data_IF_465602621716
#
_entry.id   IF_465602621716
#
_cell.length_a   1.000
_cell.length_b   1.000
_cell.length_c   1.000
_cell.angle_alpha   90.00
_cell.angle_beta   90.00
_cell.angle_gamma   90.00
#
_symmetry.space_group_name_H-M   'P 1'
#
loop_
_entity.id
_entity.type
_entity.pdbx_description
1 polymer ?
#
# COMPACT_ATOMS: atom_id res chain seq x y z
N UNK A 1 0.13 -26.72 60.77
CA UNK A 1 1.19 -27.97 61.71
C UNK A 1 2.32 -27.56 60.92
N UNK A 2 3.86 -26.92 61.60
CA UNK A 2 4.46 -27.17 61.53
C UNK A 2 5.53 -27.15 60.38
N UNK A 3 6.19 -26.02 60.01
CA UNK A 3 7.63 -25.66 60.56
C UNK A 3 8.92 -27.13 60.56
N UNK A 4 9.44 -26.53 59.60
CA UNK A 4 11.30 -25.60 60.55
C UNK A 4 12.11 -25.83 59.43
N UNK A 5 13.10 -24.44 59.26
CA UNK A 5 14.10 -24.25 59.30
C UNK A 5 15.30 -25.07 59.52
N UNK A 6 16.06 -24.90 58.71
CA UNK A 6 17.40 -23.95 59.03
C UNK A 6 18.79 -23.86 57.70
N UNK A 7 19.38 -23.22 57.58
CA UNK A 7 20.52 -22.16 58.04
C UNK A 7 21.75 -23.31 57.63
N UNK A 8 22.99 -22.39 57.23
CA UNK A 8 24.15 -22.39 56.91
C UNK A 8 24.86 -22.21 55.88
N UNK A 9 25.44 -20.67 55.85
CA UNK A 9 26.96 -20.51 55.51
C UNK A 9 27.92 -20.53 56.14
N UNK A 10 28.94 -20.39 56.39
CA UNK A 10 29.46 -19.45 55.28
C UNK A 10 31.18 -19.81 54.99
N UNK A 11 31.65 -19.05 53.90
CA UNK A 11 33.06 -18.49 53.60
C UNK A 11 34.16 -19.12 53.53
N UNK A 12 34.84 -18.43 52.91
CA UNK A 12 36.51 -17.91 52.56
C UNK A 12 37.22 -18.63 51.43
N UNK A 13 37.79 -18.46 50.12
CA UNK A 13 38.88 -17.54 50.25
C UNK A 13 39.62 -17.85 48.89
N UNK A 14 40.26 -16.52 48.48
CA UNK A 14 40.78 -15.80 47.18
C UNK A 14 42.55 -16.35 48.30
N UNK A 15 43.41 -16.80 46.56
CA UNK A 15 43.33 -15.92 45.74
C UNK A 15 44.48 -16.88 44.58
N UNK A 16 45.13 -16.02 43.71
CA UNK A 16 46.32 -16.01 42.94
C UNK A 16 46.28 -16.54 41.90
N UNK A 17 46.15 -16.13 40.34
CA UNK A 17 47.93 -15.77 39.59
C UNK A 17 47.48 -16.50 38.30
N UNK A 18 47.60 -15.86 37.01
CA UNK A 18 48.46 -16.16 36.04
C UNK A 18 48.06 -15.78 34.79
N UNK A 19 48.24 -14.65 34.44
CA UNK A 19 48.08 -14.43 32.66
C UNK A 19 49.52 -14.86 32.67
N UNK A 20 49.65 -14.51 31.23
CA UNK A 20 49.11 -14.69 30.05
C UNK A 20 49.47 -15.67 28.42
N UNK A 21 48.63 -14.96 27.30
CA UNK A 21 49.30 -15.13 25.96
C UNK A 21 47.87 -15.18 24.78
N UNK A 22 48.42 -13.75 24.23
CA UNK A 22 47.65 -13.46 22.86
C UNK A 22 47.72 -14.53 21.71
N UNK A 23 46.72 -14.81 21.31
CA UNK A 23 46.79 -15.04 20.22
C UNK A 23 45.47 -14.63 19.07
N UNK A 24 46.15 -13.89 18.33
CA UNK A 24 44.91 -13.16 17.54
C UNK A 24 44.15 -13.83 16.31
N UNK A 25 43.10 -14.03 16.25
CA UNK A 25 42.59 -14.60 15.26
C UNK A 25 41.38 -13.48 14.78
N UNK A 26 42.13 -12.79 13.36
CA UNK A 26 41.15 -11.93 12.66
C UNK A 26 40.17 -12.78 12.08
N UNK A 27 39.45 -12.36 12.50
CA UNK A 27 38.19 -12.59 11.43
C UNK A 27 37.46 -11.40 10.84
N UNK A 28 37.80 -11.45 9.89
CA UNK A 28 37.66 -10.47 8.66
C UNK A 28 35.71 -10.54 8.56
N UNK A 29 35.26 -9.65 9.24
CA UNK A 29 33.73 -9.18 9.33
C UNK A 29 33.79 -8.05 7.53
N UNK A 30 33.16 -8.90 6.84
CA UNK A 30 32.73 -8.15 5.46
C UNK A 30 31.70 -7.19 5.97
N UNK A 31 32.03 -5.94 6.34
CA UNK A 31 31.24 -5.26 6.50
C UNK A 31 30.35 -4.87 4.82
N UNK A 32 29.36 -4.94 5.31
CA UNK A 32 28.63 -4.90 3.53
C UNK A 32 28.40 -3.02 3.28
N UNK A 33 28.59 -2.49 2.53
CA UNK A 33 28.83 -1.01 2.35
C UNK A 33 27.33 -0.55 2.72
N UNK A 34 27.54 0.48 3.62
CA UNK A 34 26.52 1.17 4.24
C UNK A 34 25.70 1.67 2.84
N UNK A 35 25.04 1.18 3.06
CA UNK A 35 23.86 1.92 1.77
C UNK A 35 23.61 4.11 1.45
N UNK A 36 24.53 4.55 0.50
CA UNK A 36 24.71 5.86 0.80
C UNK A 36 23.19 6.58 1.13
N UNK A 37 23.49 7.63 2.39
CA UNK A 37 22.49 8.49 2.40
C UNK A 37 21.47 8.76 1.71
N UNK A 38 20.38 9.06 1.54
CA UNK A 38 19.23 9.24 0.81
C UNK A 38 19.09 10.91 0.19
N UNK A 39 19.34 11.32 -0.43
CA UNK A 39 19.60 12.73 -1.00
C UNK A 39 17.91 12.93 -1.25
N UNK A 40 17.66 14.21 -0.12
CA UNK A 40 16.78 15.20 -0.81
C UNK A 40 15.42 14.71 -0.75
N UNK A 41 14.75 14.58 0.60
CA UNK A 41 13.53 14.49 0.82
C UNK A 41 12.94 15.98 0.19
N UNK A 42 12.08 16.64 -0.75
CA UNK A 42 11.41 17.66 -0.93
C UNK A 42 11.25 18.67 -0.01
N UNK A 43 11.79 19.72 0.32
CA UNK A 43 11.33 20.65 1.49
C UNK A 43 9.93 21.06 1.08
N UNK A 44 8.75 20.79 1.83
CA UNK A 44 7.72 21.09 1.72
C UNK A 44 6.79 20.58 2.84
N UNK A 45 7.52 19.65 4.04
CA UNK A 45 6.99 18.57 4.93
C UNK A 45 6.86 19.80 6.09
N UNK A 46 6.07 20.14 6.17
CA UNK A 46 5.21 20.75 7.66
C UNK A 46 3.97 20.34 7.84
N UNK A 47 3.74 19.67 6.70
CA UNK A 47 2.12 18.74 7.44
C UNK A 47 2.17 17.44 7.69
N UNK A 48 2.31 16.50 8.78
CA UNK A 48 2.70 15.08 9.10
C UNK A 48 1.76 14.22 7.53
N UNK A 49 2.32 13.37 6.87
CA UNK A 49 1.88 12.15 6.53
C UNK A 49 0.13 11.70 6.59
N UNK A 50 -0.45 11.39 5.71
CA UNK A 50 -1.69 10.91 6.05
C UNK A 50 -1.73 9.23 6.51
N UNK A 51 -0.10 8.47 5.84
CA UNK A 51 -0.08 7.53 5.90
C UNK A 51 1.38 7.56 6.06
N UNK A 52 2.39 6.58 7.12
CA UNK A 52 3.21 6.39 7.13
C UNK A 52 3.52 5.32 7.49
N UNK A 53 4.52 4.60 6.74
CA UNK A 53 5.19 3.28 7.17
C UNK A 53 6.69 2.92 6.99
N UNK A 54 7.25 2.22 8.22
CA UNK A 54 8.69 2.23 8.57
C UNK A 54 8.51 0.53 8.97
N UNK A 55 9.35 0.27 8.42
CA UNK A 55 10.06 -1.10 8.94
C UNK A 55 9.11 -2.45 8.53
N UNK A 56 8.26 -2.16 7.75
CA UNK A 56 6.89 -2.99 7.11
C UNK A 56 7.30 -4.43 6.88
N UNK A 57 7.41 -5.13 7.23
CA UNK A 57 7.26 -6.91 6.80
C UNK A 57 6.27 -7.52 6.83
N UNK A 58 6.04 -8.41 6.13
CA UNK A 58 5.07 -9.74 5.36
C UNK A 58 5.41 -10.89 5.19
N UNK A 59 5.24 -11.80 5.89
CA UNK A 59 5.90 -12.92 5.78
C UNK A 59 3.97 -14.00 5.55
N UNK A 60 4.37 -14.74 4.95
CA UNK A 60 3.50 -16.01 4.88
C UNK A 60 3.97 -17.46 5.36
N UNK A 61 3.70 -17.68 6.50
CA UNK A 61 4.96 -19.06 6.87
C UNK A 61 5.89 -18.70 7.08
N UNK A 62 7.13 -19.56 6.00
CA UNK A 62 8.11 -19.23 6.04
C UNK A 62 8.97 -18.33 4.89
N UNK A 63 7.61 -17.81 3.93
CA UNK A 63 8.33 -17.20 3.10
C UNK A 63 7.89 -15.40 3.29
N UNK A 64 9.18 -14.95 3.60
CA UNK A 64 8.70 -13.47 3.07
C UNK A 64 8.34 -12.73 2.30
N UNK A 65 7.49 -11.62 1.96
CA UNK A 65 6.69 -11.45 0.79
C UNK A 65 7.57 -9.59 0.78
N UNK A 66 7.13 -9.23 1.94
CA UNK A 66 8.04 -8.05 2.07
C UNK A 66 8.87 -7.40 3.08
N UNK A 67 10.11 -7.29 2.83
CA UNK A 67 11.26 -6.77 3.43
C UNK A 67 11.43 -5.42 4.49
N UNK A 68 11.34 -5.00 5.59
CA UNK A 68 11.65 -3.56 5.69
C UNK A 68 10.65 -2.64 5.00
N UNK A 69 9.56 -2.77 4.46
CA UNK A 69 9.13 -1.36 3.64
C UNK A 69 8.98 0.52 3.95
N UNK A 70 9.40 1.08 3.45
CA UNK A 70 9.23 2.51 3.95
C UNK A 70 8.56 3.04 2.64
N UNK A 71 7.44 3.75 3.33
CA UNK A 71 6.65 4.69 2.66
C UNK A 71 5.85 5.58 2.98
N UNK A 72 5.54 6.84 2.21
CA UNK A 72 4.48 8.15 2.59
C UNK A 72 3.94 8.25 1.98
N UNK A 73 2.75 8.74 2.18
CA UNK A 73 1.89 9.40 1.39
C UNK A 73 1.06 11.03 1.83
N UNK A 74 1.54 11.62 1.66
CA UNK A 74 0.87 13.02 2.09
C UNK A 74 -0.85 13.17 1.74
N UNK A 75 -1.39 14.06 2.43
CA UNK A 75 -3.11 14.70 1.97
C UNK A 75 -3.30 14.99 0.71
N UNK A 76 -3.76 14.69 0.08
CA UNK A 76 -4.54 15.15 -1.21
C UNK A 76 -3.02 14.37 -2.77
N UNK A 77 -2.30 13.94 -2.19
CA UNK A 77 -1.60 13.18 -3.05
C UNK A 77 -1.28 12.43 -3.45
N UNK A 78 -1.28 11.85 -4.94
CA UNK A 78 -0.96 10.16 -5.58
C UNK A 78 0.46 9.64 -5.47
N UNK A 79 0.11 8.85 -4.90
CA UNK A 79 1.69 7.74 -4.98
C UNK A 79 1.04 6.72 -5.18
N UNK A 80 2.22 6.20 -6.11
CA UNK A 80 2.43 4.77 -6.85
C UNK A 80 3.25 3.68 -6.19
N UNK A 81 3.21 2.63 -6.40
CA UNK A 81 3.68 1.55 -6.08
C UNK A 81 3.79 1.07 -7.55
N UNK A 82 4.98 0.64 -8.27
CA UNK A 82 5.25 0.14 -9.32
C UNK A 82 6.32 -1.21 -9.35
N UNK A 83 5.68 -2.11 -9.90
CA UNK A 83 6.58 -3.24 -10.01
C UNK A 83 6.37 -4.44 -10.52
N UNK A 84 7.09 -5.66 -11.19
CA UNK A 84 6.42 -6.91 -11.66
C UNK A 84 5.75 -7.39 -10.84
N UNK A 85 4.60 -8.73 -11.44
CA UNK A 85 4.14 -9.49 -10.53
C UNK A 85 4.58 -10.34 -9.93
N UNK A 86 4.46 -10.91 -8.79
CA UNK A 86 4.80 -11.36 -7.59
C UNK A 86 5.70 -10.70 -6.54
N UNK A 87 6.13 -9.04 -6.71
CA UNK A 87 6.84 -8.40 -6.14
C UNK A 87 6.59 -8.34 -4.94
N UNK A 88 5.24 -8.36 -4.49
CA UNK A 88 4.80 -8.19 -2.98
C UNK A 88 3.61 -6.79 -2.82
N UNK A 89 3.31 -6.34 -3.96
CA UNK A 89 2.36 -5.13 -4.30
C UNK A 89 1.04 -5.38 -3.81
N UNK A 90 0.52 -6.34 -3.61
CA UNK A 90 -1.32 -6.48 -2.89
C UNK A 90 -1.03 -7.57 -1.71
N UNK A 91 0.14 -7.85 -1.60
CA UNK A 91 0.51 -8.04 -0.49
C UNK A 91 0.97 -6.44 0.83
N UNK A 92 1.53 -5.52 0.50
CA UNK A 92 1.47 -4.04 0.97
C UNK A 92 0.55 -3.51 0.97
N UNK A 93 -0.56 -3.77 0.19
CA UNK A 93 -2.11 -3.08 0.41
C UNK A 93 -2.88 -4.04 1.92
N UNK A 94 -2.81 -5.10 1.28
CA UNK A 94 -3.56 -6.09 2.43
C UNK A 94 -3.00 -5.79 3.63
N UNK A 95 -1.70 -5.96 3.34
CA UNK A 95 -0.62 -5.55 5.10
C UNK A 95 -1.59 -4.45 5.31
N UNK A 96 -1.32 -3.31 4.32
CA UNK A 96 -1.94 -1.95 5.36
C UNK A 96 -3.39 -1.87 6.00
N UNK A 97 -4.13 -2.59 5.07
CA UNK A 97 -5.41 -3.12 5.85
C UNK A 97 -5.92 -4.01 6.79
N UNK A 98 -4.93 -4.75 6.89
CA UNK A 98 -4.86 -5.93 7.98
C UNK A 98 -5.55 -6.91 7.24
N UNK A 99 -5.82 -7.31 6.22
CA UNK A 99 -6.63 -8.45 5.38
C UNK A 99 -5.73 -9.39 4.92
N UNK A 100 -4.88 -9.44 5.19
CA UNK A 100 -3.81 -10.75 5.29
C UNK A 100 -4.29 -12.26 6.21
N UNK A 101 -4.15 -13.03 4.95
CA UNK A 101 -4.85 -14.50 5.84
C UNK A 101 -4.20 -15.29 6.74
N UNK A 102 -5.04 -16.01 7.49
CA UNK A 102 -4.36 -16.56 8.76
C UNK A 102 -2.79 -17.28 8.71
N UNK A 103 -2.46 -17.26 7.57
CA UNK A 103 -1.20 -17.42 7.43
C UNK A 103 0.05 -16.73 7.10
N UNK A 104 -0.65 -15.16 7.36
CA UNK A 104 0.16 -13.88 6.90
C UNK A 104 0.25 -13.03 8.37
N UNK A 105 1.50 -12.72 8.57
CA UNK A 105 1.81 -11.85 9.60
C UNK A 105 2.59 -10.56 8.88
N UNK A 106 1.79 -9.59 9.40
CA UNK A 106 3.00 -8.02 9.07
C UNK A 106 3.52 -7.35 10.59
N UNK A 107 4.76 -7.16 10.41
CA UNK A 107 5.51 -6.63 11.37
C UNK A 107 5.79 -4.88 10.85
N UNK A 108 6.32 -4.29 11.78
CA UNK A 108 6.88 -2.70 11.39
C UNK A 108 5.56 -1.58 12.31
N UNK A 109 5.50 -0.81 11.91
CA UNK A 109 5.38 0.51 11.92
C UNK A 109 4.77 0.88 10.79
N UNK A 110 2.89 1.04 11.28
CA UNK A 110 2.32 1.85 10.25
C UNK A 110 1.51 2.94 11.22
N UNK A 111 1.51 4.46 10.85
CA UNK A 111 0.73 5.40 11.22
C UNK A 111 -0.12 6.09 10.32
N UNK A 112 -1.28 6.23 10.45
CA UNK A 112 -2.10 6.94 9.77
C UNK A 112 -3.14 8.31 10.51
N UNK A 113 -2.87 9.09 9.87
CA UNK A 113 -2.90 10.91 10.50
C UNK A 113 -2.39 10.91 12.15
N UNK A 114 -0.80 10.01 11.89
CA UNK A 114 -0.02 10.21 13.24
C UNK A 114 -0.70 9.44 13.88
N UNK A 115 -1.62 8.50 13.83
CA UNK A 115 -1.92 7.52 15.14
C UNK A 115 -1.40 5.91 14.77
N UNK A 116 -0.91 4.96 15.62
CA UNK A 116 -0.90 3.99 14.84
C UNK A 116 -2.15 3.18 14.38
N UNK A 117 -1.70 2.08 13.31
CA UNK A 117 -2.83 1.12 13.31
C UNK A 117 -2.94 -0.02 12.86
N UNK A 118 -1.65 -0.86 13.35
CA UNK A 118 -1.27 -2.17 13.55
C UNK A 118 -1.82 -3.59 14.30
N UNK A 119 -1.98 -2.74 15.42
CA UNK A 119 -3.87 -3.33 16.48
C UNK A 119 -4.83 -2.92 15.61
N UNK A 120 -5.82 -2.41 15.06
CA UNK A 120 -6.68 -2.14 14.37
C UNK A 120 -7.63 -2.88 13.36
N UNK A 121 -8.58 -3.33 13.66
CA UNK A 121 -9.68 -4.30 12.44
C UNK A 121 -9.73 -3.47 11.48
N UNK A 122 -9.83 -4.47 10.37
CA UNK A 122 -10.37 -3.80 9.05
C UNK A 122 -11.63 -2.69 9.27
N UNK A 123 -12.78 -3.17 9.97
CA UNK A 123 -13.93 -2.24 10.42
C UNK A 123 -13.37 -1.02 10.97
N UNK A 124 -12.35 -1.06 11.82
CA UNK A 124 -11.53 0.30 12.74
C UNK A 124 -11.14 0.94 11.43
N UNK A 125 -10.18 0.52 10.84
CA UNK A 125 -9.25 0.84 9.17
C UNK A 125 -10.28 2.16 8.63
N UNK A 126 -11.63 0.86 8.43
CA UNK A 126 -12.49 1.63 7.68
C UNK A 126 -13.29 3.00 7.95
N UNK A 127 -13.85 2.65 8.95
CA UNK A 127 -13.95 3.47 9.87
C UNK A 127 -13.04 4.87 10.12
N UNK A 128 -12.18 4.63 9.78
CA UNK A 128 -11.36 5.93 9.86
C UNK A 128 -11.33 6.42 8.75
N UNK A 129 -11.39 6.11 7.62
CA UNK A 129 -11.59 6.41 6.22
C UNK A 129 -10.71 5.94 5.60
N UNK A 130 -10.23 5.18 5.98
CA UNK A 130 -9.24 4.02 4.55
C UNK A 130 -9.76 3.05 3.75
N UNK A 131 -9.97 2.99 2.86
CA UNK A 131 -10.45 1.77 1.81
C UNK A 131 -9.27 1.51 0.59
N UNK A 132 -9.84 0.17 1.05
CA UNK A 132 -9.31 -0.81 -0.51
C UNK A 132 -9.98 -0.77 -1.42
N UNK A 133 -10.18 -0.61 -2.85
CA UNK A 133 -10.07 -1.46 -3.90
C UNK A 133 -9.37 -2.40 -4.30
N UNK A 134 -9.55 -3.69 -3.97
CA UNK A 134 -8.97 -5.41 -4.72
C UNK A 134 -8.75 -5.39 -6.31
N UNK A 135 -8.03 -5.96 -6.74
CA UNK A 135 -7.84 -6.34 -7.79
C UNK A 135 -9.03 -6.92 -8.46
N UNK A 136 -9.56 -7.82 -7.88
CA UNK A 136 -11.24 -9.13 -8.15
C UNK A 136 -12.56 -8.13 -8.09
N UNK A 137 -12.15 -6.24 -8.01
CA UNK A 137 -13.77 -5.54 -7.31
C UNK A 137 -14.56 -6.09 -6.17
N UNK A 138 -14.52 -7.36 -6.27
CA UNK A 138 -15.41 -7.89 -5.16
C UNK A 138 -16.98 -7.27 -4.92
N UNK A 139 -17.81 -7.58 -6.21
CA UNK A 139 -18.77 -6.32 -6.22
C UNK A 139 -20.37 -7.80 -6.21
N UNK A 140 -21.14 -7.34 -5.93
CA UNK A 140 -22.22 -8.25 -5.92
C UNK A 140 -22.93 -8.07 -6.78
N UNK A 141 -22.64 -9.33 -7.60
CA UNK A 141 -23.37 -9.17 -9.05
C UNK A 141 -24.58 -9.51 -9.15
N UNK A 142 -25.52 -9.43 -8.32
CA UNK A 142 -26.97 -9.77 -8.74
C UNK A 142 -27.52 -8.74 -8.30
N UNK A 143 -26.98 -7.90 -7.27
CA UNK A 143 -27.55 -6.60 -7.13
C UNK A 143 -27.08 -5.44 -8.37
N UNK A 144 -28.51 -4.30 -8.16
CA UNK A 144 -28.27 -3.67 -9.00
C UNK A 144 -26.50 -2.39 -8.85
N UNK A 145 -26.32 -1.99 -9.87
CA UNK A 145 -25.31 -0.54 -9.58
C UNK A 145 -25.40 0.38 -8.42
N UNK A 146 -26.95 1.07 -8.24
CA UNK A 146 -27.40 1.73 -7.16
C UNK A 146 -26.98 0.98 -5.63
N UNK A 147 -27.39 -0.50 -5.46
CA UNK A 147 -27.29 -0.90 -4.80
C UNK A 147 -26.01 -1.19 -4.48
N UNK A 148 -25.14 -1.62 -4.97
CA UNK A 148 -23.73 -1.70 -4.98
C UNK A 148 -23.01 0.12 -4.21
N UNK A 149 -23.42 0.75 -4.72
CA UNK A 149 -22.79 2.36 -4.60
C UNK A 149 -23.00 2.69 -2.98
N UNK A 150 -24.45 1.90 -2.54
CA UNK A 150 -25.16 2.32 -1.32
C UNK A 150 -24.70 1.53 -0.43
N UNK A 151 -24.04 0.15 -0.61
CA UNK A 151 -23.05 -0.55 0.51
C UNK A 151 -21.61 0.30 0.83
N UNK A 152 -21.45 0.94 -0.22
CA UNK A 152 -20.12 1.85 0.02
C UNK A 152 -20.39 2.71 0.98
N UNK A 153 -21.29 3.28 1.31
CA UNK A 153 -22.09 4.19 2.29
C UNK A 153 -22.64 3.28 3.80
N UNK A 154 -22.38 2.10 4.00
CA UNK A 154 -22.31 1.50 5.08
C UNK A 154 -21.70 2.06 6.21
N UNK A 155 -20.74 2.11 6.66
CA UNK A 155 -19.74 2.95 7.59
C UNK A 155 -20.40 3.48 8.17
N UNK A 156 -20.54 4.94 7.15
CA UNK A 156 -21.22 5.96 7.45
C UNK A 156 -22.44 6.11 7.93
N UNK A 157 -23.52 5.10 7.05
CA UNK A 157 -24.88 4.80 7.76
C UNK A 157 -25.07 4.50 9.11
N UNK A 158 -23.82 3.64 9.68
CA UNK A 158 -24.05 2.62 10.96
C UNK A 158 -23.86 4.06 11.93
N UNK A 159 -22.52 5.17 11.90
CA UNK A 159 -22.35 6.14 12.20
C UNK A 159 -23.67 7.29 12.35
N UNK A 160 -25.14 6.91 11.74
CA UNK A 160 -26.46 7.51 11.89
C UNK A 160 -25.58 9.37 10.50
N UNK A 161 -25.08 8.59 10.14
CA UNK A 161 -25.03 10.16 8.63
C UNK A 161 -26.39 9.52 7.45
N UNK A 162 -26.98 10.53 7.33
CA UNK A 162 -27.79 10.88 6.86
C UNK A 162 -27.86 11.04 5.45
N UNK A 163 -27.05 12.21 5.32
CA UNK A 163 -26.57 12.90 3.59
C UNK A 163 -26.39 11.85 2.44
N UNK A 164 -25.70 10.44 2.39
CA UNK A 164 -25.06 9.48 1.54
C UNK A 164 -25.56 9.33 0.65
N UNK A 165 -26.90 10.12 0.36
CA UNK A 165 -27.43 10.19 -0.91
C UNK A 165 -26.90 11.39 -2.12
N UNK A 166 -26.31 12.24 -1.06
CA UNK A 166 -25.53 13.44 -2.10
C UNK A 166 -24.42 12.60 -2.80
N UNK A 167 -23.72 11.97 -1.77
CA UNK A 167 -22.60 11.19 -2.62
C UNK A 167 -22.87 10.58 -3.50
N UNK A 168 -24.34 9.93 -3.60
CA UNK A 168 -24.59 8.83 -4.72
C UNK A 168 -24.23 9.90 -6.01
N UNK A 169 -24.88 11.11 -6.07
CA UNK A 169 -25.02 11.90 -7.29
C UNK A 169 -23.77 12.22 -7.55
N UNK A 170 -22.66 12.42 -6.54
CA UNK A 170 -21.53 12.97 -6.71
C UNK A 170 -20.84 11.86 -7.42
N UNK A 171 -21.43 10.64 -6.85
CA UNK A 171 -20.50 9.64 -7.89
C UNK A 171 -20.82 9.24 -9.11
N UNK A 172 -22.14 9.43 -9.50
CA UNK A 172 -22.70 9.51 -10.24
C UNK A 172 -22.29 10.79 -11.62
N UNK A 173 -21.94 11.72 -10.82
CA UNK A 173 -21.10 12.84 -11.86
C UNK A 173 -19.73 12.26 -12.39
N UNK A 174 -18.95 11.97 -11.31
CA UNK A 174 -17.40 11.15 -11.77
C UNK A 174 -17.91 10.08 -13.09
N UNK A 175 -18.89 9.43 -12.39
CA UNK A 175 -19.33 7.87 -13.83
C UNK A 175 -20.41 8.15 -13.97
N UNK A 176 -20.69 8.85 -14.48
CA UNK A 176 -21.74 8.89 -16.38
C UNK A 176 -22.46 7.58 -16.58
N UNK A 177 -21.72 6.86 -16.86
CA UNK A 177 -22.09 5.33 -17.49
C UNK A 177 -22.81 4.44 -16.43
N UNK A 178 -22.24 4.95 -14.83
CA UNK A 178 -22.78 3.89 -13.59
C UNK A 178 -24.26 4.62 -13.50
N UNK A 179 -24.59 5.66 -13.43
CA UNK A 179 -26.01 6.49 -13.69
C UNK A 179 -26.57 6.11 -14.82
N UNK A 180 -26.48 5.98 -16.13
CA UNK A 180 -27.40 5.66 -17.04
C UNK A 180 -28.07 3.88 -16.74
N UNK A 181 -26.58 3.55 -16.35
CA UNK A 181 -27.00 1.65 -15.43
C UNK A 181 -27.20 1.39 -14.09
N UNK A 182 -28.08 2.70 -13.51
CA UNK A 182 -28.12 2.30 -12.03
C UNK A 182 -28.78 1.65 -11.97
N UNK A 183 -30.14 0.87 -12.62
CA UNK A 183 -30.63 -0.57 -12.19
C UNK A 183 -30.05 -1.56 -12.65
N UNK A 184 -29.28 -1.82 -13.33
CA UNK A 184 -28.90 -2.79 -13.96
C UNK A 184 -28.01 -3.91 -12.92
N UNK A 185 -27.97 -5.16 -12.68
CA UNK A 185 -27.22 -5.98 -12.04
C UNK A 185 -26.07 -5.89 -12.63
N UNK A 186 -24.92 -5.55 -11.56
CA UNK A 186 -23.58 -5.44 -11.23
C UNK A 186 -22.83 -6.55 -12.04
N UNK A 187 -23.62 -7.79 -12.75
CA UNK A 187 -22.84 -8.58 -12.70
C UNK A 187 -22.78 -8.93 -14.65
N UNK A 188 -23.55 -8.10 -14.73
CA UNK A 188 -24.20 -7.82 -16.29
C UNK A 188 -23.23 -6.48 -17.09
N UNK A 189 -22.27 -5.68 -16.10
CA UNK A 189 -21.71 -4.99 -16.68
C UNK A 189 -20.28 -5.12 -17.46
N UNK A 190 -19.50 -4.47 -18.28
CA UNK A 190 -18.53 -4.73 -19.16
C UNK A 190 -17.21 -4.86 -17.91
N UNK A 191 -16.00 -4.76 -17.95
CA UNK A 191 -14.80 -5.42 -16.85
C UNK A 191 -14.45 -3.98 -16.45
N UNK A 192 -14.63 -2.57 -17.71
CA UNK A 192 -14.51 -1.33 -17.38
C UNK A 192 -15.46 -0.76 -16.54
N UNK A 193 -17.06 -0.70 -16.80
CA UNK A 193 -17.94 -1.00 -15.95
C UNK A 193 -17.69 -1.68 -14.22
N UNK A 194 -17.56 -2.06 -14.02
CA UNK A 194 -17.12 -3.55 -13.12
C UNK A 194 -16.21 -2.40 -12.24
N UNK A 195 -14.87 -1.80 -12.73
CA UNK A 195 -14.23 -1.17 -12.28
C UNK A 195 -14.36 0.12 -11.62
N UNK A 196 -15.52 0.83 -12.82
CA UNK A 196 -15.67 2.36 -12.22
C UNK A 196 -16.89 2.01 -11.24
N UNK A 197 -17.38 0.81 -11.30
CA UNK A 197 -18.17 0.49 -10.26
C UNK A 197 -17.04 0.34 -8.83
N UNK A 198 -16.85 -0.44 -8.72
CA UNK A 198 -15.44 -0.70 -7.61
C UNK A 198 -15.11 0.61 -7.07
N UNK A 199 -14.26 1.28 -7.77
CA UNK A 199 -14.09 2.71 -7.13
C UNK A 199 -14.71 3.54 -6.45
N UNK A 200 -15.77 3.74 -7.29
CA UNK A 200 -17.52 4.23 -7.22
C UNK A 200 -18.15 3.92 -5.73
N UNK A 201 -18.16 2.54 -5.15
CA UNK A 201 -18.40 2.11 -4.22
C UNK A 201 -17.73 2.65 -2.87
N UNK A 202 -16.16 2.99 -3.45
CA UNK A 202 -15.19 2.85 -2.51
C UNK A 202 -15.50 4.36 -2.05
N UNK A 203 -15.78 5.46 -2.91
CA UNK A 203 -16.02 6.74 -3.06
C UNK A 203 -17.19 7.05 -1.99
N UNK A 204 -18.10 6.31 -2.14
CA UNK A 204 -19.40 6.69 -1.40
C UNK A 204 -19.06 6.53 0.18
N UNK A 205 -17.71 5.66 0.80
CA UNK A 205 -17.28 6.12 1.83
C UNK A 205 -16.49 7.05 2.39
N UNK A 206 -16.30 8.31 1.23
CA UNK A 206 -15.57 9.24 1.52
C UNK A 206 -14.31 8.94 2.53
N UNK A 207 -13.45 8.09 1.70
CA UNK A 207 -11.88 7.93 2.09
C UNK A 207 -11.53 9.13 2.33
N UNK A 208 -10.43 9.27 3.11
CA UNK A 208 -9.47 10.25 3.32
C UNK A 208 -8.11 9.46 2.53
N UNK A 209 -7.96 8.18 2.92
CA UNK A 209 -6.72 7.52 1.71
C UNK A 209 -7.87 6.15 1.18
N UNK A 210 -7.80 6.46 0.09
CA UNK A 210 -7.73 5.44 -1.05
C UNK A 210 -6.67 4.56 -1.66
N UNK A 211 -6.88 3.38 -1.49
CA UNK A 211 -5.75 2.20 -1.86
C UNK A 211 -7.02 1.33 -3.24
N UNK A 212 -5.61 1.49 -4.39
CA UNK A 212 -6.20 0.89 -5.22
C UNK A 212 -4.91 -0.72 -6.02
N UNK A 213 -5.63 -1.70 -5.98
CA UNK A 213 -4.98 -3.25 -6.62
C UNK A 213 -5.25 -3.22 -7.86
N UNK A 214 -4.02 -2.80 -8.84
CA UNK A 214 -3.98 -2.80 -10.07
C UNK A 214 -5.38 -2.29 -10.84
N UNK A 215 -5.78 -1.47 -10.92
CA UNK A 215 -7.71 -1.18 -11.23
C UNK A 215 -7.28 -0.96 -12.80
N UNK A 216 -5.98 -0.82 -13.25
CA UNK A 216 -6.17 -0.90 -14.74
C UNK A 216 -5.50 -2.55 -15.50
N UNK A 217 -6.06 -3.51 -14.92
CA UNK A 217 -5.74 -4.84 -15.26
C UNK A 217 -6.59 -5.33 -15.98
N UNK A 218 -6.58 -5.63 -17.26
CA UNK A 218 -7.44 -6.81 -18.05
C UNK A 218 -8.21 -5.53 -19.01
N UNK A 219 -7.81 -4.48 -18.61
CA UNK A 219 -8.80 -3.18 -19.31
C UNK A 219 -8.15 -3.13 -20.58
N UNK A 220 -9.28 -2.08 -21.67
CA UNK A 220 -8.99 -2.09 -22.80
C UNK A 220 -8.19 -0.52 -22.65
N UNK A 221 -7.21 -0.24 -23.56
CA UNK A 221 -6.49 1.31 -23.07
C UNK A 221 -7.06 2.67 -23.13
N UNK A 222 -8.63 2.36 -23.55
CA UNK A 222 -9.33 4.07 -23.34
C UNK A 222 -9.89 4.10 -22.32
N UNK A 223 -10.53 2.77 -21.95
CA UNK A 223 -10.64 2.33 -20.05
C UNK A 223 -9.91 2.93 -19.35
N UNK A 224 -8.72 2.40 -18.91
CA UNK A 224 -7.55 2.85 -18.61
C UNK A 224 -6.96 3.91 -18.31
N UNK A 225 -7.34 4.58 -19.34
CA UNK A 225 -6.93 5.95 -19.76
C UNK A 225 -8.36 7.37 -18.66
N UNK A 226 -9.56 6.71 -18.97
CA UNK A 226 -10.43 7.08 -18.26
C UNK A 226 -10.20 6.82 -16.76
N UNK A 227 -9.94 5.77 -16.49
CA UNK A 227 -9.77 5.12 -14.82
C UNK A 227 -8.87 6.25 -14.42
N UNK A 228 -7.75 6.10 -15.25
CA UNK A 228 -6.47 6.54 -14.50
C UNK A 228 -7.00 8.26 -14.51
N UNK A 229 -7.78 9.02 -15.35
CA UNK A 229 -8.29 10.26 -15.15
C UNK A 229 -9.15 10.63 -13.70
N UNK A 230 -10.17 9.99 -13.92
CA UNK A 230 -11.18 9.61 -12.27
C UNK A 230 -9.80 9.95 -11.07
N UNK A 231 -9.09 9.01 -11.25
CA UNK A 231 -8.20 9.03 -10.03
C UNK A 231 -7.32 10.02 -9.88
N UNK A 232 -6.94 10.86 -10.72
CA UNK A 232 -6.06 11.80 -11.32
C UNK A 232 -7.23 13.25 -10.43
N UNK A 233 -8.52 12.95 -10.52
CA UNK A 233 -9.27 14.24 -10.17
C UNK A 233 -9.71 13.74 -9.16
N UNK A 234 -9.45 12.86 -8.35
CA UNK A 234 -9.52 12.74 -6.90
C UNK A 234 -8.47 13.60 -5.99
N UNK A 235 -7.50 13.73 -6.29
CA UNK A 235 -6.47 14.88 -5.84
C UNK A 235 -7.31 16.29 -5.30
N UNK A 236 -8.25 16.57 -6.29
CA UNK A 236 -8.51 17.90 -6.49
C UNK A 236 -9.78 17.88 -4.91
N UNK A 237 -10.13 16.85 -4.91
CA UNK A 237 -11.18 16.41 -3.93
C UNK A 237 -10.18 16.06 -2.06
N UNK A 238 -9.01 15.92 -1.92
CA UNK A 238 -8.35 16.21 -1.08
C UNK A 238 -7.84 14.61 -0.80
N UNK A 239 -8.73 13.75 -1.49
CA UNK A 239 -8.74 12.42 -1.26
C UNK A 239 -7.07 11.87 -1.25
N UNK A 240 -6.36 11.49 -0.63
CA UNK A 240 -4.92 11.04 -0.89
C UNK A 240 -4.90 8.97 -1.41
N UNK A 241 -4.71 8.84 -2.78
CA UNK A 241 -4.53 7.66 -2.84
C UNK A 241 -3.14 7.12 -3.29
N UNK A 242 -3.00 5.67 -2.82
CA UNK A 242 -2.37 4.78 -3.14
C UNK A 242 -2.49 3.78 -4.12
N UNK A 243 -1.77 3.83 -5.10
CA UNK A 243 -2.03 3.24 -6.47
C UNK A 243 -1.12 2.65 -6.81
N UNK A 244 -1.20 1.46 -6.73
CA UNK A 244 -0.61 -0.35 -7.27
C UNK A 244 -0.64 -0.26 -8.63
N UNK A 245 0.32 -0.51 -9.15
CA UNK A 245 0.11 -0.86 -10.96
C UNK A 245 1.68 -1.56 -11.46
N UNK A 246 1.02 -2.34 -12.40
CA UNK A 246 1.68 -2.76 -13.16
C UNK A 246 1.93 -1.71 -14.40
N UNK A 247 1.07 -1.39 -15.07
CA UNK A 247 1.68 -0.23 -15.86
C UNK A 247 1.98 0.73 -15.25
N UNK A 248 3.15 0.80 -15.18
CA UNK A 248 4.02 1.72 -14.60
C UNK A 248 3.83 3.19 -15.44
N UNK A 249 3.92 3.24 -17.14
CA UNK A 249 3.62 4.15 -17.84
C UNK A 249 2.26 4.78 -17.29
N UNK A 250 0.96 4.08 -16.98
CA UNK A 250 -0.20 4.87 -16.60
C UNK A 250 0.04 5.16 -15.05
N UNK A 251 0.35 4.66 -14.48
CA UNK A 251 0.36 5.08 -13.22
C UNK A 251 1.31 6.12 -12.82
N UNK A 252 2.50 6.69 -13.02
CA UNK A 252 3.71 7.61 -13.05
C UNK A 252 3.19 9.34 -14.04
N UNK A 253 2.39 8.70 -14.79
CA UNK A 253 1.44 9.59 -15.54
C UNK A 253 0.57 10.68 -14.92
N UNK A 254 -0.42 9.64 -13.60
CA UNK A 254 -0.81 10.38 -12.73
C UNK A 254 -0.64 10.50 -11.28
N UNK A 255 0.78 10.09 -10.87
CA UNK A 255 1.23 10.12 -9.65
C UNK A 255 2.05 11.34 -9.48
N UNK A 256 1.75 11.69 -8.19
CA UNK A 256 2.88 12.92 -7.59
C UNK A 256 4.07 12.00 -7.10
N UNK A 257 4.46 11.19 -6.61
CA UNK A 257 5.21 10.42 -6.50
C UNK A 257 5.60 8.65 -6.60
N UNK A 258 6.84 7.94 -6.53
CA UNK A 258 6.57 6.71 -6.74
C UNK A 258 7.47 5.57 -6.12
N UNK A 259 7.65 4.42 -5.93
CA UNK A 259 8.09 3.38 -5.39
C UNK A 259 8.21 2.59 -6.26
N UNK A 260 9.20 1.88 -6.56
CA UNK A 260 9.51 0.57 -7.21
C UNK A 260 9.60 -0.77 -6.18
N UNK A 261 9.07 -1.17 -6.76
CA UNK A 261 8.98 -2.79 -5.59
C UNK A 261 9.44 -4.23 -6.13
N UNK A 262 10.82 -4.22 -6.19
CA UNK A 262 11.21 -5.35 -6.44
C UNK A 262 11.60 -6.21 -5.60
N UNK A 263 11.20 -8.01 -5.90
CA UNK A 263 10.82 -9.00 -4.72
C UNK A 263 11.20 -8.83 -3.22
N UNK A 264 10.09 -7.81 -2.94
CA UNK A 264 9.77 -7.67 -1.75
C UNK A 264 10.12 -6.23 -0.67
N UNK A 265 11.51 -5.72 -1.26
CA UNK A 265 12.02 -4.63 -1.18
C UNK A 265 11.41 -2.91 -2.16
N UNK A 266 11.67 -2.15 -1.99
CA UNK A 266 11.40 -0.77 -2.44
C UNK A 266 12.72 0.08 -2.89
N UNK A 267 13.45 -0.96 -3.98
CA UNK A 267 14.25 -0.80 -4.73
C UNK A 267 14.65 0.76 -5.41
N UNK A 268 13.95 1.42 -5.83
CA UNK A 268 13.73 3.03 -5.71
C UNK A 268 12.48 3.77 -5.12
N UNK A 269 12.97 4.85 -5.03
CA UNK A 269 11.44 5.55 -4.68
C UNK A 269 11.90 7.84 -5.28
N UNK A 270 11.34 8.22 -5.80
CA UNK A 270 11.10 9.62 -6.23
C UNK A 270 9.93 10.10 -6.93
N UNK A 271 10.02 11.80 -7.56
CA UNK A 271 8.83 12.47 -8.09
C UNK A 271 8.93 11.21 -9.22
N UNK A 272 7.26 10.83 -9.50
CA UNK A 272 7.00 10.22 -10.57
C UNK A 272 7.08 10.89 -11.65
N UNK A 273 7.61 11.93 -12.05
CA UNK A 273 8.17 12.76 -13.38
C UNK A 273 9.40 11.62 -13.05
N UNK A 274 10.37 12.28 -12.17
CA UNK A 274 11.90 11.71 -12.48
C UNK A 274 12.07 10.21 -12.76
N UNK A 275 11.05 9.47 -12.17
CA UNK A 275 11.20 7.81 -12.59
C UNK A 275 10.71 7.80 -13.28
N UNK A 276 9.98 8.65 -14.57
CA UNK A 276 9.20 8.27 -15.82
C UNK A 276 10.44 8.26 -16.44
N UNK A 277 11.35 8.98 -16.08
CA UNK A 277 12.87 9.62 -17.15
C UNK A 277 13.56 8.62 -16.63
N UNK A 278 14.19 7.60 -15.56
CA UNK A 278 14.84 7.08 -15.16
C UNK A 278 15.10 5.59 -15.99
N UNK A 279 16.63 5.69 -16.31
CA UNK A 279 16.79 4.70 -17.13
C UNK A 279 16.80 3.05 -16.79
N UNK A 280 16.83 2.74 -15.80
CA UNK A 280 16.32 1.55 -15.24
C UNK A 280 15.24 1.67 -15.36
N UNK A 281 13.98 2.57 -14.85
CA UNK A 281 12.85 2.27 -14.61
C UNK A 281 11.92 1.90 -16.30
N UNK A 282 12.71 2.79 -17.39
CA UNK A 282 12.49 2.61 -18.48
C UNK A 282 12.79 1.46 -19.31
N UNK A 283 13.74 0.79 -19.23
CA UNK A 283 14.61 -0.74 -19.33
C UNK A 283 13.57 -1.39 -19.13
N UNK A 284 13.17 -1.49 -17.84
CA UNK A 284 12.43 -2.67 -17.05
C UNK A 284 10.91 -2.47 -16.89
N UNK A 285 10.38 -1.13 -17.15
CA UNK A 285 8.81 -1.48 -16.98
C UNK A 285 7.75 -0.77 -17.66
N UNK A 286 8.85 0.56 -18.49
CA UNK A 286 8.13 1.22 -19.81
C UNK A 286 8.43 0.93 -20.83
N UNK A 287 8.57 -0.49 -21.11
CA UNK A 287 9.05 -1.21 -22.82
C UNK A 287 9.75 -0.26 -23.45
N UNK A 288 10.40 0.50 -23.26
CA UNK A 288 11.39 0.96 -24.53
C UNK A 288 12.73 1.05 -24.56
N UNK A 289 13.00 -0.87 -24.40
CA UNK A 289 14.17 -1.25 -24.21
C UNK A 289 14.77 -1.05 -26.19
N UNK A 290 15.78 -0.61 -26.29
CA UNK A 290 16.29 -0.47 -28.04
C UNK A 290 16.23 -1.94 -28.26
N UNK A 291 15.02 -2.51 -28.95
CA UNK A 291 15.34 -3.82 -30.17
C UNK A 291 16.95 -3.50 -30.44
N UNK A 292 17.53 -4.89 -29.99
CA UNK A 292 18.84 -4.68 -30.51
C UNK A 292 18.94 -5.12 -32.16
N UNK A 293 19.88 -3.97 -32.45
CA UNK A 293 19.87 -3.54 -33.92
C UNK A 293 20.12 -4.95 -34.10
N UNK A 294 19.94 -6.36 -35.21
CA UNK A 294 20.77 -7.08 -35.59
C UNK A 294 22.40 -6.86 -36.53
N UNK A 295 23.44 -6.82 -35.77
CA UNK A 295 24.69 -7.05 -36.18
C UNK A 295 24.33 -8.25 -37.42
N UNK A 296 24.44 -7.37 -38.91
CA UNK A 296 24.51 -8.20 -39.59
C UNK A 296 25.94 -8.78 -40.38
#
# INVERSE_FOLDING_TARGET
>A
MNANRSEGTPATSDPLGGTPASTSSTASMHANPANPANPATPANLTTPPILEVSEFAVRYGKVEALHGARLRVQAGQIVTVIGPNGAGKSTLLNGLMGALPITGHASGHIAYLGESIEALSIEARVTRGICLVPEKRELFSSMTVEDNLQLGAYARKKRGERHYMSELETVFGLFPRLKERRRQAAGTLSGGERQMLAVGRALMGQPRLLMLDEPSLGLAPLIVKEIMHIIAKLRETGVATLLIEQNARAALQVADYGYVLETGELALEGPAHELAHNPRVIDTYLGLAKKPVPVL
#
